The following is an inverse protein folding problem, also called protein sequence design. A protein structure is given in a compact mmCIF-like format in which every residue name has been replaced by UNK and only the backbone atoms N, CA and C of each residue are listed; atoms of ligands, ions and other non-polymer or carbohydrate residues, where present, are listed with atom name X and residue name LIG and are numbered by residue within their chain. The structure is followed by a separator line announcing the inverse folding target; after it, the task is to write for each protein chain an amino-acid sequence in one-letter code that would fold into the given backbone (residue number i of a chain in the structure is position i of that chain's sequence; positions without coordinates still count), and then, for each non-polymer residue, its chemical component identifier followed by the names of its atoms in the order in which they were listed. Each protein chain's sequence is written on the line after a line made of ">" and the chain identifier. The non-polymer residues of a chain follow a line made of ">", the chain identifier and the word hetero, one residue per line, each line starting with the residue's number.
data_IF_911845089902
#
_entry.id   IF_911845089902
#
_cell.length_a   1.000
_cell.length_b   1.000
_cell.length_c   1.000
_cell.angle_alpha   90.00
_cell.angle_beta   90.00
_cell.angle_gamma   90.00
#
_symmetry.space_group_name_H-M   'P 1'
#
loop_
_entity.id
_entity.type
_entity.pdbx_description
1 polymer ?
#
# COMPACT_ATOMS: atom_id res chain seq x y z
N UNK A 1 -23.56 17.33 -5.18
CA UNK A 1 -22.93 16.62 -4.24
C UNK A 1 -22.42 15.44 -4.61
N UNK A 2 -21.23 15.52 -4.66
CA UNK A 2 -20.50 13.70 -5.19
C UNK A 2 -21.05 12.59 -4.84
N UNK A 3 -21.56 11.46 -5.54
CA UNK A 3 -22.34 10.30 -5.23
C UNK A 3 -21.46 9.49 -4.17
N UNK A 4 -20.37 9.32 -4.37
CA UNK A 4 -19.21 8.73 -3.44
C UNK A 4 -19.92 9.26 -2.16
N UNK A 5 -19.49 10.01 -1.69
CA UNK A 5 -20.05 10.50 0.25
C UNK A 5 -21.45 10.20 0.54
N UNK A 6 -21.81 9.36 0.42
CA UNK A 6 -22.90 8.31 0.43
C UNK A 6 -22.79 6.62 0.39
N UNK A 7 -21.41 6.53 -0.22
CA UNK A 7 -20.63 5.16 0.01
C UNK A 7 -19.91 4.74 1.20
N UNK A 8 -19.77 3.35 1.11
CA UNK A 8 -19.66 2.86 2.76
C UNK A 8 -18.08 3.48 2.69
N UNK A 9 -18.01 3.63 3.66
CA UNK A 9 -16.57 4.24 4.48
C UNK A 9 -15.30 3.06 4.92
N UNK A 10 -14.43 3.32 4.24
CA UNK A 10 -13.30 2.34 4.19
C UNK A 10 -12.98 2.48 5.60
N UNK A 11 -12.04 3.98 4.97
CA UNK A 11 -11.32 4.97 6.81
C UNK A 11 -11.00 5.62 6.33
N UNK A 12 -10.51 7.14 7.33
CA UNK A 12 -10.13 8.44 6.87
C UNK A 12 -8.97 8.48 8.04
N UNK A 13 -8.72 9.28 7.20
CA UNK A 13 -6.95 9.63 7.46
C UNK A 13 -7.33 11.17 7.73
N UNK A 14 -5.82 12.05 8.11
CA UNK A 14 -5.82 13.50 8.19
C UNK A 14 -6.40 14.49 7.14
N UNK A 15 -5.82 13.64 6.06
CA UNK A 15 -5.91 14.49 4.65
C UNK A 15 -7.06 13.89 3.73
N UNK A 16 -7.17 12.28 3.85
CA UNK A 16 -7.85 11.52 3.07
C UNK A 16 -9.07 10.72 3.18
N UNK A 17 -10.02 10.34 2.89
CA UNK A 17 -11.14 9.76 3.06
C UNK A 17 -11.36 8.60 1.70
N UNK A 18 -11.46 7.22 2.31
CA UNK A 18 -11.51 6.42 1.16
C UNK A 18 -13.12 5.88 1.65
N UNK A 19 -13.07 5.31 0.74
CA UNK A 19 -14.56 4.62 0.47
C UNK A 19 -14.84 3.18 -0.59
N UNK A 20 -15.89 2.34 -0.06
CA UNK A 20 -15.91 1.22 -1.15
C UNK A 20 -17.45 1.90 -2.03
N UNK A 21 -16.72 1.26 -3.26
CA UNK A 21 -17.78 1.82 -4.78
C UNK A 21 -18.92 0.44 -4.18
N UNK A 22 -20.31 0.86 -3.66
CA UNK A 22 -21.16 -0.08 -3.98
C UNK A 22 -21.35 -1.03 -5.19
N UNK A 23 -21.39 -0.88 -6.29
CA UNK A 23 -21.70 -1.41 -7.20
C UNK A 23 -20.48 -2.27 -7.75
N UNK A 24 -19.29 -1.84 -7.49
CA UNK A 24 -17.94 -2.36 -7.73
C UNK A 24 -17.52 -3.11 -6.51
N UNK A 25 -17.42 -4.26 -5.64
CA UNK A 25 -16.45 -4.16 -4.26
C UNK A 25 -15.67 -4.28 -4.40
N UNK A 26 -14.49 -4.61 -5.89
CA UNK A 26 -13.66 -5.03 -5.93
C UNK A 26 -12.80 -3.30 -5.65
N UNK A 27 -13.68 -2.31 -6.14
CA UNK A 27 -13.17 -0.93 -5.94
C UNK A 27 -13.10 0.17 -5.08
N UNK A 28 -12.65 0.96 -4.94
CA UNK A 28 -12.30 2.03 -4.01
C UNK A 28 -12.21 3.65 -4.34
N UNK A 29 -12.81 4.35 -3.67
CA UNK A 29 -12.09 5.97 -4.23
C UNK A 29 -11.41 6.01 -2.81
N UNK A 30 -10.08 7.13 -3.41
CA UNK A 30 -9.07 7.61 -1.92
C UNK A 30 -9.43 9.03 -2.45
N UNK A 31 -9.85 10.21 -1.56
CA UNK A 31 -9.97 11.57 -1.89
C UNK A 31 -10.35 12.44 -0.95
N UNK A 32 -9.98 13.68 -1.61
CA UNK A 32 -9.38 14.52 -0.17
C UNK A 32 -10.19 15.81 -0.47
N UNK A 33 -10.45 17.01 0.14
CA UNK A 33 -11.07 18.05 -0.39
C UNK A 33 -9.76 18.54 -1.25
N UNK A 34 -10.04 19.31 -2.03
CA UNK A 34 -8.85 20.82 -3.25
C UNK A 34 -8.27 21.33 -2.42
N UNK A 35 -8.67 21.81 -1.29
CA UNK A 35 -7.97 22.92 -0.51
C UNK A 35 -6.77 22.15 0.35
N UNK A 36 -6.83 20.67 0.56
CA UNK A 36 -6.33 20.10 1.47
C UNK A 36 -5.99 18.86 0.62
N UNK A 37 -5.17 19.04 -0.37
CA UNK A 37 -4.65 17.41 -1.17
C UNK A 37 -3.24 17.08 -2.05
N UNK A 38 -2.95 17.90 -0.76
CA UNK A 38 -1.15 17.95 -1.32
C UNK A 38 -0.85 16.41 -1.14
N UNK A 39 -0.87 15.25 -0.66
CA UNK A 39 -0.89 14.55 0.04
C UNK A 39 -1.46 13.44 -1.66
N UNK A 40 -2.84 13.73 -1.50
CA UNK A 40 -3.21 13.18 -2.65
C UNK A 40 -3.16 13.40 -4.29
N UNK A 41 -2.45 14.51 -4.59
CA UNK A 41 -1.91 15.14 -5.76
C UNK A 41 -0.94 14.50 -6.40
N UNK A 42 0.39 14.04 -4.55
CA UNK A 42 1.42 13.40 -4.94
C UNK A 42 1.30 12.18 -5.83
N UNK A 43 0.60 11.28 -4.42
CA UNK A 43 -0.18 9.95 -4.84
C UNK A 43 -0.34 9.82 -6.33
N UNK A 44 -1.36 10.71 -6.82
CA UNK A 44 -1.99 10.90 -8.32
C UNK A 44 -0.57 10.99 -9.16
N UNK A 45 -0.36 11.94 -9.07
CA UNK A 45 1.09 12.18 -9.90
C UNK A 45 2.10 10.84 -10.32
N UNK A 46 2.00 10.16 -9.08
CA UNK A 46 2.88 8.91 -8.82
C UNK A 46 2.18 7.75 -9.45
N UNK A 47 1.37 7.92 -9.64
CA UNK A 47 0.30 6.45 -9.91
C UNK A 47 0.15 6.70 -11.45
N UNK A 48 -0.16 7.73 -11.74
CA UNK A 48 -0.07 7.99 -13.21
C UNK A 48 1.36 8.15 -13.77
N UNK A 49 2.15 8.53 -12.94
CA UNK A 49 3.93 7.92 -13.30
C UNK A 49 3.79 6.29 -13.68
N UNK A 50 3.57 5.58 -13.22
CA UNK A 50 3.45 4.07 -12.70
C UNK A 50 2.95 3.74 -14.07
N UNK A 51 1.50 4.27 -14.27
CA UNK A 51 1.11 3.93 -15.08
C UNK A 51 1.44 3.84 -16.30
N UNK A 52 1.61 5.23 -16.60
CA UNK A 52 2.59 5.24 -18.17
C UNK A 52 4.18 3.88 -18.26
N UNK A 53 4.18 4.13 -17.36
CA UNK A 53 5.65 2.73 -17.13
C UNK A 53 4.72 1.66 -17.67
N UNK A 54 3.86 1.32 -17.13
CA UNK A 54 3.26 -0.12 -17.89
C UNK A 54 3.46 -1.07 -16.43
N UNK A 55 3.92 -0.34 -15.25
CA UNK A 55 4.35 -1.30 -13.95
C UNK A 55 3.42 -2.57 -13.32
N UNK A 56 3.96 -3.21 -12.85
CA UNK A 56 2.99 -4.36 -12.83
C UNK A 56 2.02 -4.32 -12.01
N UNK A 57 0.93 -4.21 -10.84
CA UNK A 57 0.15 -3.84 -10.04
C UNK A 57 0.26 -5.36 -9.15
N UNK A 58 0.99 -6.07 -9.28
CA UNK A 58 0.98 -7.42 -8.38
C UNK A 58 0.97 -7.00 -6.98
N UNK A 59 1.47 -5.80 -6.33
CA UNK A 59 2.02 -5.90 -5.06
C UNK A 59 1.43 -4.52 -4.84
N UNK A 60 0.89 -3.64 -5.21
CA UNK A 60 0.21 -2.52 -5.09
C UNK A 60 -1.39 -2.61 -6.00
N UNK A 61 -2.20 -1.34 -5.30
CA UNK A 61 -3.71 -1.33 -5.88
C UNK A 61 -3.15 -1.12 -7.05
N UNK A 62 -4.42 -1.17 -8.29
CA UNK A 62 -4.52 -1.11 -9.22
C UNK A 62 -4.87 0.04 -9.54
N UNK A 63 -3.82 1.21 -10.27
CA UNK A 63 -4.83 2.45 -10.21
C UNK A 63 -6.00 2.53 -11.89
N UNK A 64 -7.08 2.69 -12.03
CA UNK A 64 -8.10 2.98 -12.50
C UNK A 64 -8.37 4.49 -13.34
N UNK A 65 -8.47 5.40 -12.28
CA UNK A 65 -8.88 7.14 -12.84
C UNK A 65 -8.42 8.15 -12.13
N UNK A 66 -8.21 8.82 -11.93
CA UNK A 66 -8.31 10.12 -11.25
C UNK A 66 -10.04 10.38 -10.74
N UNK A 67 -10.28 10.81 -9.80
CA UNK A 67 -11.44 11.32 -9.38
C UNK A 67 -11.00 12.86 -9.27
N UNK A 68 -12.04 13.80 -9.50
CA UNK A 68 -12.02 15.14 -9.83
C UNK A 68 -13.48 15.83 -9.81
N UNK A 69 -14.19 15.66 -8.73
CA UNK A 69 -15.85 15.46 -8.77
C UNK A 69 -16.33 16.63 -7.69
N UNK A 70 -16.48 18.00 -7.75
CA UNK A 70 -16.84 19.20 -7.24
C UNK A 70 -15.63 19.70 -6.76
N UNK A 71 -15.90 19.45 -5.15
CA UNK A 71 -14.44 20.23 -4.16
C UNK A 71 -13.62 19.39 -3.93
N UNK A 72 -13.28 17.92 -4.57
CA UNK A 72 -12.86 16.89 -4.40
C UNK A 72 -11.58 16.19 -5.62
N UNK A 73 -10.94 15.92 -5.11
CA UNK A 73 -9.82 15.36 -6.24
C UNK A 73 -9.30 13.90 -5.18
N UNK A 74 -9.00 12.97 -6.27
CA UNK A 74 -8.50 12.02 -5.60
C UNK A 74 -8.52 10.66 -6.57
N UNK A 75 -8.14 9.35 -5.84
CA UNK A 75 -8.09 8.07 -7.20
C UNK A 75 -8.81 7.19 -7.10
N UNK A 76 -9.06 6.52 -8.40
CA UNK A 76 -10.61 5.32 -8.01
C UNK A 76 -8.79 4.25 -8.38
N UNK A 77 -9.26 3.44 -7.35
CA UNK A 77 -8.65 2.18 -6.93
C UNK A 77 -8.88 1.10 -6.85
N UNK A 78 -8.05 -0.37 -7.12
CA UNK A 78 -8.40 -1.53 -6.51
C UNK A 78 -8.63 -1.67 -4.46
N UNK A 79 -10.03 -2.33 -4.64
CA UNK A 79 -9.94 -2.55 -2.98
C UNK A 79 -9.03 -3.44 -2.78
N UNK A 80 -8.50 -3.55 -2.01
CA UNK A 80 -7.58 -4.90 -1.46
C UNK A 80 -7.84 -5.53 -0.28
N UNK A 81 -8.73 -6.65 -0.91
CA UNK A 81 -9.12 -7.61 0.22
C UNK A 81 -8.55 -9.00 -0.30
N UNK A 82 -9.21 -9.75 0.92
CA UNK A 82 -9.03 -11.34 0.64
C UNK A 82 -10.39 -11.86 -0.43
N UNK A 83 -10.07 -12.89 -1.10
CA UNK A 83 -10.30 -13.77 -2.00
C UNK A 83 -12.19 -14.02 -1.60
N UNK A 84 -12.20 -13.87 -0.28
CA UNK A 84 -13.38 -14.48 -0.11
C UNK A 84 -14.02 -13.07 0.43
N UNK A 85 -13.57 -12.03 -0.12
CA UNK A 85 -14.10 -10.41 0.06
C UNK A 85 -14.01 -9.85 1.23
N UNK A 86 -13.55 -10.64 2.54
CA UNK A 86 -13.00 -9.53 3.82
C UNK A 86 -12.09 -8.81 3.68
N UNK A 87 -12.14 -7.56 4.37
CA UNK A 87 -11.08 -6.79 4.87
C UNK A 87 -9.89 -8.04 5.20
N UNK A 88 -8.69 -7.34 4.62
CA UNK A 88 -7.13 -7.99 5.15
C UNK A 88 -6.67 -7.44 6.07
N UNK A 89 -6.00 -7.84 7.11
CA UNK A 89 -5.43 -6.68 8.38
C UNK A 89 -4.56 -6.02 7.55
N UNK A 90 -3.80 -4.95 8.11
CA UNK A 90 -2.76 -4.63 8.29
C UNK A 90 -1.48 -5.45 9.01
N UNK A 91 -0.21 -5.15 8.57
CA UNK A 91 1.23 -5.60 9.19
C UNK A 91 0.93 -5.37 10.75
N UNK A 92 0.69 -4.25 10.87
CA UNK A 92 0.34 -4.40 12.65
C UNK A 92 -0.28 -5.01 12.94
N UNK A 93 -1.94 -5.38 12.67
CA UNK A 93 -2.95 -6.20 12.98
C UNK A 93 -2.55 -7.89 12.88
N UNK A 94 -1.82 -8.37 11.83
CA UNK A 94 -1.35 -9.20 11.65
C UNK A 94 -0.13 -9.68 12.52
N UNK A 95 0.54 -9.45 12.95
CA UNK A 95 1.79 -9.95 13.61
C UNK A 95 1.63 -9.55 15.01
N UNK A 96 0.40 -8.93 15.50
CA UNK A 96 -0.15 -8.61 16.55
C UNK A 96 -0.18 -10.22 17.66
N UNK A 97 -0.79 -11.15 16.31
CA UNK A 97 -1.50 -12.20 17.13
C UNK A 97 -0.57 -13.36 17.24
N UNK A 98 0.37 -14.45 18.30
CA UNK A 98 1.20 -15.23 18.30
C UNK A 98 0.71 -16.44 16.90
N UNK A 99 2.35 -16.19 16.68
CA UNK A 99 2.87 -16.59 15.22
C UNK A 99 3.65 -18.02 14.95
N UNK A 100 3.26 -18.87 14.46
CA UNK A 100 4.60 -20.21 14.48
C UNK A 100 5.58 -19.84 13.62
N UNK A 101 6.41 -20.66 13.77
CA UNK A 101 7.81 -20.62 12.91
C UNK A 101 7.34 -21.01 11.54
N UNK A 102 6.31 -22.07 11.23
CA UNK A 102 6.32 -21.73 9.93
C UNK A 102 5.22 -20.83 9.08
N UNK A 103 4.46 -20.02 9.83
CA UNK A 103 3.45 -18.65 9.90
C UNK A 103 4.92 -17.39 9.70
N UNK A 104 5.85 -17.81 10.50
CA UNK A 104 7.00 -16.46 10.29
C UNK A 104 7.97 -16.72 8.94
N UNK A 105 8.29 -17.83 9.05
CA UNK A 105 9.08 -18.34 7.56
C UNK A 105 8.01 -17.47 6.25
N UNK A 106 6.76 -18.29 6.27
CA UNK A 106 6.24 -17.62 5.35
C UNK A 106 5.80 -15.93 5.01
N UNK A 107 5.67 -15.41 6.18
CA UNK A 107 5.78 -13.99 6.17
C UNK A 107 7.03 -13.39 5.77
N UNK A 108 8.29 -13.84 6.09
CA UNK A 108 9.34 -13.28 5.33
C UNK A 108 9.67 -13.74 4.09
N UNK A 109 9.00 -14.84 3.14
CA UNK A 109 9.19 -15.31 2.16
C UNK A 109 7.98 -14.14 1.77
N UNK A 110 7.14 -13.78 1.93
CA UNK A 110 6.21 -12.76 1.38
C UNK A 110 6.38 -11.26 1.38
N UNK A 111 7.10 -11.13 2.72
CA UNK A 111 8.08 -9.63 2.65
C UNK A 111 9.61 -9.41 1.13
N UNK A 112 9.83 -10.89 1.40
CA UNK A 112 10.99 -10.68 0.55
C UNK A 112 10.58 -10.77 -1.14
N UNK A 113 9.07 -11.47 -1.67
CA UNK A 113 8.61 -10.96 -2.54
C UNK A 113 7.91 -9.70 -3.16
N UNK A 114 7.57 -9.03 -1.66
CA UNK A 114 6.92 -8.06 -1.71
C UNK A 114 8.46 -6.44 -2.49
N UNK A 115 9.78 -6.84 -1.63
CA UNK A 115 11.07 -6.17 -1.60
C UNK A 115 11.08 -6.15 -3.23
N UNK A 116 11.35 -7.43 -3.87
CA UNK A 116 11.72 -7.84 -5.08
C UNK A 116 10.97 -7.23 -5.88
N UNK A 117 9.76 -7.36 -6.23
CA UNK A 117 8.82 -6.49 -7.00
C UNK A 117 9.18 -4.86 -6.93
N UNK A 118 9.24 -4.58 -5.71
CA UNK A 118 9.98 -2.89 -5.59
C UNK A 118 10.76 -2.57 -6.42
N UNK A 119 12.02 -3.77 -5.89
CA UNK A 119 13.03 -3.32 -6.77
C UNK A 119 12.63 -3.38 -8.13
N UNK A 120 12.32 -4.79 -8.57
CA UNK A 120 12.29 -5.04 -9.76
C UNK A 120 11.68 -3.86 -11.11
N UNK A 121 10.85 -3.08 -10.44
CA UNK A 121 9.48 -2.48 -11.04
C UNK A 121 9.74 -1.22 -10.76
N UNK A 122 11.02 -1.04 -9.81
CA UNK A 122 11.63 0.69 -9.71
C UNK A 122 10.18 1.50 -9.09
N UNK A 123 9.64 0.81 -7.90
CA UNK A 123 8.21 1.64 -6.91
C UNK A 123 8.94 1.67 -5.99
N UNK A 124 9.12 3.12 -5.90
CA UNK A 124 10.19 3.43 -4.65
C UNK A 124 9.01 4.17 -3.44
N UNK A 125 8.98 3.67 -2.23
CA UNK A 125 7.92 4.05 -1.64
C UNK A 125 8.47 5.20 -0.94
N UNK A 126 7.45 6.16 0.36
CA UNK A 126 8.40 7.36 0.30
C UNK A 126 8.05 7.24 2.09
N UNK A 127 7.08 6.39 2.17
CA UNK A 127 7.13 5.65 3.89
C UNK A 127 6.94 4.13 3.74
N UNK A 128 7.65 3.71 4.48
CA UNK A 128 7.56 2.04 5.28
C UNK A 128 6.97 1.84 6.62
N UNK A 129 5.81 2.24 6.82
CA UNK A 129 5.33 1.37 7.78
C UNK A 129 4.00 0.72 7.89
N UNK A 130 3.58 -0.13 9.15
CA UNK A 130 3.29 -1.71 9.09
C UNK A 130 1.68 -1.01 8.47
N UNK A 131 1.11 -0.08 8.94
CA UNK A 131 -0.35 0.66 8.28
C UNK A 131 -0.75 0.58 6.65
N UNK A 132 0.48 0.51 6.29
CA UNK A 132 0.45 0.30 4.77
C UNK A 132 0.13 -0.30 3.44
N UNK A 133 0.26 -1.65 4.62
CA UNK A 133 0.59 -3.10 3.75
C UNK A 133 -0.46 -4.06 4.32
N UNK A 134 -1.35 -4.90 3.47
CA UNK A 134 -2.15 -5.46 3.80
C UNK A 134 -2.21 -6.78 3.64
N UNK A 135 -1.85 -7.60 4.66
CA UNK A 135 -1.30 -8.71 4.22
C UNK A 135 -2.71 -10.18 3.74
N UNK A 136 -2.91 -10.37 2.78
CA UNK A 136 -3.97 -11.16 2.06
C UNK A 136 -3.76 -12.69 2.34
N UNK A 137 -4.57 -13.43 2.43
CA UNK A 137 -4.56 -14.90 3.15
C UNK A 137 -5.08 -15.61 1.43
N UNK A 138 -4.26 -16.29 0.90
CA UNK A 138 -4.62 -17.15 -0.52
C UNK A 138 -4.59 -18.09 -0.83
N UNK A 139 -5.29 -19.39 -0.93
CA UNK A 139 -5.33 -20.74 -1.00
C UNK A 139 -3.36 -21.00 -0.67
N UNK A 140 -2.45 -20.60 -1.81
CA UNK A 140 -0.95 -20.61 -2.09
C UNK A 140 -0.18 -20.26 -0.78
N UNK A 141 -0.83 -19.79 0.05
CA UNK A 141 -0.18 -19.00 1.14
C UNK A 141 -0.36 -17.26 1.51
N UNK A 142 0.46 -16.89 2.03
CA UNK A 142 0.10 -15.04 2.24
C UNK A 142 0.96 -14.28 1.09
N UNK A 143 0.28 -13.20 0.96
CA UNK A 143 0.94 -12.24 0.10
C UNK A 143 0.46 -10.81 0.80
N UNK A 144 1.53 -10.23 0.67
CA UNK A 144 1.55 -8.71 1.04
C UNK A 144 1.41 -7.86 -0.17
N UNK A 145 0.37 -7.08 0.10
CA UNK A 145 0.08 -5.19 -0.88
C UNK A 145 0.56 -4.34 0.16
N UNK A 146 0.99 -3.75 -0.83
CA UNK A 146 1.54 -2.37 -0.22
C UNK A 146 0.21 -1.13 -0.64
N UNK A 147 -0.27 -0.86 0.23
CA UNK A 147 -1.54 -0.23 -0.19
C UNK A 147 -1.48 1.55 0.12
N UNK A 148 -0.81 2.03 0.76
CA UNK A 148 -0.17 3.35 0.66
C UNK A 148 1.55 3.85 1.07
N UNK A 149 1.60 4.95 1.14
CA UNK A 149 3.28 5.63 1.55
C UNK A 149 4.20 5.63 -0.41
N UNK A 150 2.95 5.73 -1.09
CA UNK A 150 3.65 6.15 -2.52
C UNK A 150 3.61 7.59 -2.70
N UNK A 151 4.51 8.03 -3.62
CA UNK A 151 3.73 9.07 -3.98
C UNK A 151 4.65 10.31 -2.79
N UNK A 152 5.88 10.31 -2.97
CA UNK A 152 6.56 11.05 -1.80
C UNK A 152 6.85 12.37 -2.12
N UNK A 153 7.42 13.10 -1.69
CA UNK A 153 8.08 14.61 -1.61
C UNK A 153 8.78 15.10 -2.17
N UNK A 154 9.46 14.62 -2.81
CA UNK A 154 10.82 14.87 -3.34
C UNK A 154 10.71 16.29 -4.23
N UNK A 155 11.68 16.71 -4.18
CA UNK A 155 11.76 17.78 -5.50
C UNK A 155 12.38 17.73 -6.25
N UNK A 156 12.63 16.43 -6.85
CA UNK A 156 13.89 16.05 -7.55
C UNK A 156 13.57 14.63 -7.21
N UNK A 157 12.75 13.75 -8.29
CA UNK A 157 12.43 12.49 -7.57
C UNK A 157 13.19 11.67 -8.40
N UNK A 158 15.12 11.31 -8.60
CA UNK A 158 16.00 10.73 -9.08
C UNK A 158 16.12 9.63 -9.10
N UNK A 159 15.42 8.47 -7.85
CA UNK A 159 15.22 7.35 -7.83
C UNK A 159 13.88 7.03 -8.41
N UNK A 160 13.04 7.91 -9.25
CA UNK A 160 12.15 7.26 -9.45
C UNK A 160 12.36 6.77 -11.36
N UNK A 161 13.31 7.90 -11.55
CA UNK A 161 13.70 7.70 -13.13
C UNK A 161 14.78 6.56 -13.79
N UNK A 162 16.01 6.60 -12.45
CA UNK A 162 16.97 6.13 -12.14
C UNK A 162 17.29 4.60 -11.55
N UNK A 163 17.05 3.38 -12.08
CA UNK A 163 16.85 2.13 -11.15
C UNK A 163 17.89 2.06 -10.16
N UNK A 164 18.98 2.51 -10.04
CA UNK A 164 20.13 2.02 -9.75
C UNK A 164 20.22 2.93 -8.05
N UNK A 165 19.54 4.17 -8.34
CA UNK A 165 19.25 5.68 -6.96
C UNK A 165 18.06 4.84 -6.35
N UNK A 166 16.61 4.33 -7.22
CA UNK A 166 16.13 4.04 -6.50
C UNK A 166 15.75 2.55 -6.02
N UNK A 167 16.59 1.54 -6.69
CA UNK A 167 17.27 0.19 -5.84
C UNK A 167 17.69 0.36 -4.24
N UNK A 168 18.86 1.63 -4.67
CA UNK A 168 19.47 1.54 -3.13
C UNK A 168 18.61 2.74 -2.13
N UNK A 169 17.49 3.26 -2.82
CA UNK A 169 16.70 3.74 -1.96
C UNK A 169 15.66 2.97 -1.43
N UNK A 170 15.04 1.82 -2.12
CA UNK A 170 14.44 0.76 -1.56
C UNK A 170 15.27 -0.04 -0.56
N UNK A 171 16.43 -0.45 -0.81
CA UNK A 171 17.14 -0.77 0.03
C UNK A 171 17.23 -0.87 1.13
N UNK A 172 17.57 0.87 1.32
CA UNK A 172 18.16 1.35 2.56
C UNK A 172 16.85 1.22 3.41
N UNK A 173 15.98 1.86 2.96
CA UNK A 173 14.34 2.21 3.60
C UNK A 173 14.22 1.05 4.15
N UNK A 174 14.16 -0.26 3.78
CA UNK A 174 13.99 -1.73 3.65
C UNK A 174 14.62 -2.26 4.92
N UNK A 175 15.86 -1.83 4.94
CA UNK A 175 16.70 -2.36 5.93
C UNK A 175 16.14 -1.82 7.43
N UNK A 176 16.36 -0.57 7.57
CA UNK A 176 15.81 0.61 8.29
C UNK A 176 14.20 -0.24 9.01
N UNK A 177 13.12 -0.62 7.86
CA UNK A 177 11.83 -1.08 7.93
C UNK A 177 11.90 -2.68 9.09
N UNK A 178 13.01 -3.56 8.25
CA UNK A 178 12.46 -4.80 9.06
C UNK A 178 13.44 -4.55 10.64
N UNK A 179 14.16 -3.87 10.96
CA UNK A 179 14.80 -3.46 11.78
C UNK A 179 14.44 -2.75 12.87
N UNK A 180 13.62 -1.64 12.50
CA UNK A 180 13.05 -1.02 13.62
C UNK A 180 12.01 -1.31 14.13
N UNK A 181 10.69 -2.08 12.79
CA UNK A 181 9.67 -2.24 12.72
C UNK A 181 9.06 -4.08 13.11
N UNK A 182 9.80 -4.80 12.29
CA UNK A 182 9.30 -5.70 11.54
C UNK A 182 10.23 -6.71 12.64
N UNK A 183 11.03 -7.08 12.93
CA UNK A 183 11.96 -8.11 13.48
C UNK A 183 11.51 -7.59 14.95
N UNK A 184 11.68 -6.36 15.82
CA UNK A 184 11.02 -6.60 17.31
C UNK A 184 9.46 -7.48 17.04
N UNK A 185 8.90 -6.64 16.67
CA UNK A 185 7.53 -7.19 16.61
C UNK A 185 6.80 -8.61 17.06
N UNK A 186 7.58 -9.10 15.49
CA UNK A 186 7.91 -10.49 15.72
C UNK A 186 8.50 -11.22 17.12
N UNK A 187 9.63 -10.73 17.72
CA UNK A 187 10.00 -11.48 18.57
C UNK A 187 9.16 -10.99 19.86
N UNK A 188 8.26 -10.19 19.69
CA UNK A 188 7.51 -9.32 20.86
C UNK A 188 6.67 -10.57 21.24
N UNK A 189 6.00 -11.16 19.87
CA UNK A 189 4.82 -12.07 19.42
C UNK A 189 4.81 -13.21 19.03
N UNK A 190 6.58 -13.70 18.93
CA UNK A 190 6.60 -15.58 18.63
C UNK A 190 6.26 -16.53 20.08
N UNK A 191 5.10 -17.54 19.55
CA UNK A 191 5.09 -18.29 20.53
C UNK A 191 6.66 -19.10 20.62
N UNK A 192 6.96 -19.37 22.15
CA UNK A 192 8.08 -19.74 22.40
C UNK A 192 7.47 -20.95 22.71
N UNK A 193 7.65 -22.06 22.50
CA UNK A 193 7.42 -24.46 22.45
C UNK A 193 8.25 -23.78 23.22
#
# INVERSE_FOLDING_TARGET
>A
MPEFLNWPLIGAGAERTCYRDPSDSLRCIKVSKKTQAKQTQRELKYYQFLAKRQVSYSHIPKFYRKVDEGDYIGLEMEYVCNPNGESAPDLHKYLKRPLTDEEIDAFYLALEQLKQYLITNNVVPCDLVMSNFLVLTLPEGIKIMMVDGLGGAEVIPFANYIPYFGRRKIERKWIKFMVERIKPTIEQHRVND
#
